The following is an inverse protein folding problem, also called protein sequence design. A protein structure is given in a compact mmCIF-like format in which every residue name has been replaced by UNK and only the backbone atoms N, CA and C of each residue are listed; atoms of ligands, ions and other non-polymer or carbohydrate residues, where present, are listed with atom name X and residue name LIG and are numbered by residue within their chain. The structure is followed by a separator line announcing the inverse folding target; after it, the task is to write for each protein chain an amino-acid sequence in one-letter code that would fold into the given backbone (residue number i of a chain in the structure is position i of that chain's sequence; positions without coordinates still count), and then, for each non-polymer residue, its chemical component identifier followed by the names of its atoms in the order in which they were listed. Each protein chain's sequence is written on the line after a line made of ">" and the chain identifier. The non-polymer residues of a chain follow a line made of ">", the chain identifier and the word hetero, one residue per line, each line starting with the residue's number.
data_IF_590743416935
#
_entry.id   IF_590743416935
#
_cell.length_a   1.000
_cell.length_b   1.000
_cell.length_c   1.000
_cell.angle_alpha   90.00
_cell.angle_beta   90.00
_cell.angle_gamma   90.00
#
_symmetry.space_group_name_H-M   'P 1'
#
loop_
_entity.id
_entity.type
_entity.pdbx_description
1 polymer ?
#
# COMPACT_ATOMS: atom_id res chain seq x y z
N UNK A 1 16.75 -0.88 -5.43
CA UNK A 1 15.64 -0.21 -6.28
C UNK A 1 15.72 0.76 -4.57
N UNK A 2 15.51 2.00 -4.68
CA UNK A 2 15.05 3.50 -3.71
C UNK A 2 14.55 4.65 -3.86
N UNK A 3 14.43 5.22 -2.95
CA UNK A 3 13.66 6.24 -2.78
C UNK A 3 14.29 7.51 -2.17
N UNK A 4 15.29 8.02 -3.29
CA UNK A 4 16.37 8.71 -2.62
C UNK A 4 16.99 10.22 -3.56
N UNK A 5 17.27 11.44 -3.57
CA UNK A 5 17.44 12.68 -4.08
C UNK A 5 19.09 13.22 -3.57
N UNK A 6 19.43 13.76 -4.42
CA UNK A 6 20.72 14.34 -5.00
C UNK A 6 21.94 14.61 -3.17
N UNK A 7 20.78 15.23 -2.84
CA UNK A 7 20.90 15.85 -1.58
C UNK A 7 21.62 15.22 -0.01
N UNK A 8 20.74 13.76 -0.18
CA UNK A 8 21.17 12.79 0.27
C UNK A 8 22.15 11.63 -0.01
N UNK A 9 22.66 11.63 -1.24
CA UNK A 9 23.94 10.67 -1.56
C UNK A 9 24.58 11.32 -2.76
N UNK A 10 25.68 11.23 -2.77
CA UNK A 10 26.78 11.28 -3.94
C UNK A 10 26.77 10.60 -4.77
N UNK A 11 27.63 11.02 -5.75
CA UNK A 11 27.56 10.44 -7.23
C UNK A 11 26.66 10.32 -8.62
N UNK A 12 25.50 10.83 -8.12
CA UNK A 12 24.11 11.59 -9.04
C UNK A 12 24.76 12.18 -10.01
N UNK A 13 24.68 11.95 -11.16
CA UNK A 13 24.94 12.76 -12.66
C UNK A 13 24.28 14.35 -12.13
N UNK A 14 25.70 15.13 -13.06
CA UNK A 14 24.79 17.09 -12.38
C UNK A 14 23.94 17.36 -13.86
N UNK A 15 24.28 16.83 -15.29
CA UNK A 15 23.90 16.85 -16.04
C UNK A 15 21.77 16.35 -16.37
N UNK A 16 20.93 17.19 -16.95
CA UNK A 16 19.77 16.51 -16.72
C UNK A 16 19.41 15.48 -17.81
N UNK A 17 20.29 15.39 -18.47
CA UNK A 17 19.99 14.68 -19.73
C UNK A 17 20.31 13.27 -19.40
N UNK A 18 21.59 13.16 -18.31
CA UNK A 18 22.70 12.15 -18.20
C UNK A 18 21.39 11.58 -17.25
N UNK A 19 21.07 12.22 -16.01
CA UNK A 19 19.92 11.80 -15.08
C UNK A 19 18.67 10.87 -15.57
N UNK A 20 18.40 11.74 -16.72
CA UNK A 20 16.98 11.06 -17.20
C UNK A 20 17.60 10.11 -17.78
N UNK A 21 18.40 9.99 -18.58
CA UNK A 21 19.19 8.63 -19.47
C UNK A 21 19.17 7.26 -18.06
N UNK A 22 19.45 7.34 -16.68
CA UNK A 22 19.45 6.59 -15.60
C UNK A 22 18.75 6.85 -15.35
N UNK A 23 16.99 7.33 -15.63
CA UNK A 23 15.93 6.69 -14.89
C UNK A 23 15.60 7.96 -13.55
N UNK A 24 16.43 8.86 -13.31
CA UNK A 24 16.17 9.79 -12.24
C UNK A 24 14.76 11.38 -12.75
N UNK A 25 14.62 11.62 -12.25
CA UNK A 25 13.90 12.60 -12.18
C UNK A 25 14.15 14.14 -11.80
N UNK A 26 14.31 14.86 -12.27
CA UNK A 26 14.79 16.01 -12.02
C UNK A 26 13.75 17.48 -11.79
N UNK A 27 13.67 17.82 -10.35
CA UNK A 27 12.77 18.37 -10.00
C UNK A 27 13.56 19.90 -8.64
N UNK A 28 12.92 20.59 -9.02
CA UNK A 28 13.75 21.76 -7.86
C UNK A 28 15.15 21.63 -7.83
N UNK A 29 15.67 21.40 -8.47
CA UNK A 29 17.46 21.28 -8.79
C UNK A 29 17.61 19.89 -8.45
N UNK A 30 17.35 19.10 -8.08
CA UNK A 30 17.75 17.73 -7.20
C UNK A 30 17.09 16.97 -8.32
N UNK A 31 18.12 15.60 -8.16
CA UNK A 31 17.78 13.97 -9.26
C UNK A 31 18.06 13.36 -8.14
N UNK A 32 16.41 12.85 -8.61
CA UNK A 32 15.62 12.36 -7.68
C UNK A 32 15.19 10.80 -8.34
N UNK A 33 16.26 9.96 -7.15
CA UNK A 33 15.36 8.02 -7.64
C UNK A 33 14.15 8.29 -7.12
N UNK A 34 13.40 7.67 -7.52
CA UNK A 34 12.06 6.89 -7.00
C UNK A 34 11.46 5.43 -7.55
N UNK A 35 13.15 4.82 -7.97
CA UNK A 35 12.84 3.77 -8.59
C UNK A 35 11.78 2.42 -7.67
N UNK A 36 11.80 2.73 -6.57
CA UNK A 36 10.50 2.20 -5.57
C UNK A 36 9.39 2.30 -6.58
N UNK A 37 8.67 3.43 -6.40
CA UNK A 37 7.40 3.31 -7.17
C UNK A 37 7.65 2.69 -8.08
N UNK A 38 8.22 3.09 -9.08
CA UNK A 38 8.76 2.27 -10.50
C UNK A 38 8.26 0.75 -10.59
N UNK A 39 9.62 0.46 -9.04
CA UNK A 39 9.57 -1.15 -9.38
C UNK A 39 7.76 -0.97 -9.19
N UNK A 40 7.46 -0.85 -7.86
CA UNK A 40 5.92 -1.81 -7.63
C UNK A 40 4.83 -1.10 -8.42
N UNK A 41 4.88 0.18 -9.68
CA UNK A 41 4.10 0.16 -10.45
C UNK A 41 4.04 -1.07 -12.06
N UNK A 42 5.36 -1.49 -11.83
CA UNK A 42 5.82 -2.28 -12.99
C UNK A 42 5.47 -3.76 -12.66
N UNK A 43 5.57 -3.92 -11.20
CA UNK A 43 4.98 -5.24 -10.68
C UNK A 43 4.09 -5.83 -10.84
N UNK A 44 2.81 -4.75 -10.68
CA UNK A 44 1.22 -4.38 -10.76
C UNK A 44 1.27 -4.58 -11.90
N UNK A 45 1.41 -3.68 -12.81
CA UNK A 45 1.07 -4.01 -13.91
C UNK A 45 1.52 -5.37 -14.98
N UNK A 46 2.65 -5.93 -14.71
CA UNK A 46 2.88 -7.45 -15.13
C UNK A 46 1.92 -8.42 -14.46
N UNK A 47 1.40 -8.20 -13.11
CA UNK A 47 0.60 -9.00 -12.66
C UNK A 47 -0.79 -9.74 -13.49
N UNK A 48 -0.69 -10.95 -13.27
CA UNK A 48 -1.65 -11.82 -13.92
C UNK A 48 -2.94 -12.44 -12.93
N UNK A 49 -2.46 -13.22 -11.89
CA UNK A 49 -3.49 -14.05 -11.22
C UNK A 49 -3.93 -13.52 -9.69
N UNK A 50 -2.70 -12.82 -8.80
CA UNK A 50 -3.23 -12.24 -8.06
C UNK A 50 -1.99 -11.26 -7.35
N UNK A 51 -1.86 -10.56 -6.36
CA UNK A 51 -1.15 -9.68 -5.57
C UNK A 51 -1.34 -10.07 -4.19
N UNK A 52 -0.27 -9.99 -3.28
CA UNK A 52 -0.48 -9.65 -1.77
C UNK A 52 0.19 -8.61 -1.57
N UNK A 53 0.06 -8.04 -0.43
CA UNK A 53 0.59 -6.73 -0.13
C UNK A 53 0.59 -7.12 1.47
N UNK A 54 1.73 -6.62 2.23
CA UNK A 54 1.49 -5.97 3.23
C UNK A 54 2.29 -4.79 3.81
N UNK A 55 1.44 -3.69 4.56
CA UNK A 55 2.33 -2.57 4.30
C UNK A 55 1.47 -1.40 5.39
N UNK A 56 2.20 -0.87 6.45
CA UNK A 56 1.91 0.33 7.29
C UNK A 56 1.29 0.82 6.90
N UNK A 57 1.31 1.38 5.18
CA UNK A 57 0.03 3.01 5.34
C UNK A 57 -0.24 2.02 3.63
N UNK A 58 -1.48 2.75 3.53
CA UNK A 58 -1.85 2.13 2.23
C UNK A 58 -2.89 3.69 1.26
N UNK A 59 -2.15 4.83 1.24
CA UNK A 59 -2.58 5.96 0.55
C UNK A 59 -1.53 6.65 -0.48
N UNK A 60 -2.42 6.58 -1.31
CA UNK A 60 -2.40 7.07 -2.86
C UNK A 60 -3.41 7.73 -3.73
N UNK A 61 -2.92 7.76 -4.84
CA UNK A 61 -3.42 8.17 -5.79
C UNK A 61 -4.28 9.73 -5.72
N UNK A 62 -4.39 10.95 -4.80
CA UNK A 62 -5.37 11.84 -4.08
C UNK A 62 -5.73 12.09 -5.29
N UNK A 63 -5.35 12.23 -6.34
CA UNK A 63 -5.85 12.99 -8.09
C UNK A 63 -7.09 12.18 -8.43
N UNK A 64 -7.25 11.11 -8.21
CA UNK A 64 -8.48 10.43 -8.11
C UNK A 64 -9.55 10.88 -7.09
N UNK A 65 -9.32 10.76 -6.22
CA UNK A 65 -10.16 10.83 -4.93
C UNK A 65 -11.56 12.05 -4.78
N UNK A 66 -12.74 11.73 -4.47
CA UNK A 66 -13.95 12.61 -4.64
C UNK A 66 -13.44 13.66 -3.57
N UNK A 67 -13.04 14.09 -2.71
CA UNK A 67 -12.81 15.09 -1.94
C UNK A 67 -11.40 15.43 -1.72
N UNK A 68 -10.67 16.58 -1.25
CA UNK A 68 -9.04 16.65 -0.64
C UNK A 68 -7.93 16.51 -1.88
N UNK A 69 -8.53 16.28 -3.44
CA UNK A 69 -7.79 15.78 -4.66
C UNK A 69 -6.19 16.38 -4.92
N UNK A 70 -6.12 17.61 -4.34
CA UNK A 70 -4.69 18.25 -4.12
C UNK A 70 -3.85 18.33 -2.69
N UNK A 71 -4.07 17.18 -1.88
CA UNK A 71 -3.70 16.59 -0.83
C UNK A 71 -1.93 16.53 -1.03
N UNK A 72 -1.57 15.99 -2.29
CA UNK A 72 -0.36 15.96 -2.90
C UNK A 72 0.47 14.32 -2.64
N UNK A 73 -0.60 13.93 -2.47
CA UNK A 73 -0.39 12.14 -2.26
C UNK A 73 -1.32 11.72 -3.97
N UNK A 74 0.26 11.69 -5.02
CA UNK A 74 0.10 11.92 -6.05
C UNK A 74 1.13 10.27 -6.29
N UNK A 75 1.35 9.20 -5.86
CA UNK A 75 1.23 7.45 -5.64
C UNK A 75 0.78 6.85 -6.73
N UNK A 76 1.16 6.67 -7.65
CA UNK A 76 -0.13 5.72 -8.13
C UNK A 76 -0.15 4.59 -8.12
N UNK A 77 0.27 3.81 -6.91
CA UNK A 77 0.34 2.73 -6.51
C UNK A 77 -1.46 2.04 -6.07
N UNK A 78 -2.15 2.88 -5.74
CA UNK A 78 -3.37 2.25 -5.17
C UNK A 78 -4.30 2.50 -6.55
N UNK A 79 -4.15 3.17 -7.87
CA UNK A 79 -4.75 3.49 -9.10
C UNK A 79 -4.46 2.81 -9.49
N UNK A 80 -2.96 1.67 -9.80
CA UNK A 80 -2.61 0.42 -10.43
C UNK A 80 -3.50 -0.59 -10.14
N UNK A 81 -3.63 -0.55 -8.98
CA UNK A 81 -4.03 -1.64 -8.69
C UNK A 81 -5.78 -2.01 -9.14
N UNK A 82 -6.52 -0.88 -8.67
CA UNK A 82 -7.67 -0.65 -8.95
C UNK A 82 -7.99 -0.64 -10.48
N UNK A 83 -7.09 -0.43 -11.75
CA UNK A 83 -7.24 -0.40 -12.99
C UNK A 83 -6.84 -1.67 -13.56
N UNK A 84 -5.45 -2.54 -12.94
CA UNK A 84 -5.64 -3.86 -13.02
C UNK A 84 -6.67 -4.87 -12.68
N UNK A 85 -7.48 -4.46 -11.87
CA UNK A 85 -8.32 -5.19 -11.34
C UNK A 85 -9.73 -5.22 -12.71
N UNK A 86 -9.62 -3.90 -12.70
CA UNK A 86 -10.96 -3.60 -13.97
C UNK A 86 -10.55 -4.19 -14.96
N UNK A 87 -8.93 -3.85 -15.66
CA UNK A 87 -8.75 -4.83 -16.44
C UNK A 87 -9.27 -6.02 -16.74
N UNK A 88 -8.58 -7.46 -15.66
CA UNK A 88 -9.10 -8.46 -15.75
C UNK A 88 -10.28 -9.06 -15.17
N UNK A 89 -11.52 -8.10 -15.07
CA UNK A 89 -12.82 -7.81 -14.95
C UNK A 89 -13.19 -8.12 -16.52
N UNK A 90 -13.17 -6.77 -17.16
CA UNK A 90 -13.34 -7.02 -18.44
C UNK A 90 -12.60 -8.01 -19.23
N UNK A 91 -11.61 -8.45 -18.97
CA UNK A 91 -10.98 -9.46 -19.83
C UNK A 91 -11.61 -11.12 -19.21
N UNK A 92 -12.89 -10.78 -18.12
CA UNK A 92 -13.07 -12.00 -17.54
C UNK A 92 -11.74 -13.27 -17.02
N UNK A 93 -11.01 -12.62 -16.43
CA UNK A 93 -10.23 -13.60 -16.08
C UNK A 93 -10.01 -13.25 -14.70
N UNK A 94 -10.03 -14.16 -13.79
CA UNK A 94 -9.56 -14.48 -12.69
C UNK A 94 -8.53 -13.28 -12.06
N UNK A 95 -8.74 -13.02 -11.03
CA UNK A 95 -7.30 -11.90 -10.22
C UNK A 95 -8.11 -11.33 -9.13
N UNK A 96 -6.93 -11.61 -8.22
CA UNK A 96 -7.45 -10.95 -6.59
C UNK A 96 -6.00 -10.30 -6.20
N UNK A 97 -6.88 -9.12 -5.19
CA UNK A 97 -5.70 -8.41 -4.67
C UNK A 97 -5.92 -8.30 -3.37
N UNK A 98 -5.05 -8.90 -2.39
CA UNK A 98 -5.25 -8.91 -0.82
C UNK A 98 -4.21 -8.19 0.04
N UNK A 99 -4.58 -7.10 0.99
CA UNK A 99 -3.70 -6.02 1.36
C UNK A 99 -4.52 -6.05 2.43
N UNK A 100 -2.58 -6.52 3.51
CA UNK A 100 -2.79 -6.45 5.01
C UNK A 100 -1.83 -5.19 5.45
N UNK A 101 -2.85 -4.34 6.45
CA UNK A 101 -2.80 -2.84 6.88
C UNK A 101 -2.45 -2.71 8.48
N UNK A 102 -2.43 -2.09 9.21
CA UNK A 102 -2.87 -2.00 10.37
C UNK A 102 -4.20 -1.73 10.82
N UNK A 103 -4.87 -2.09 11.58
CA UNK A 103 -6.19 -2.06 12.42
C UNK A 103 -6.34 -0.37 12.30
N UNK A 104 -5.14 0.55 12.80
CA UNK A 104 -4.99 1.98 13.11
C UNK A 104 -3.67 2.33 12.50
N UNK A 105 -3.12 3.41 11.96
CA UNK A 105 -1.85 3.82 11.97
C UNK A 105 -1.41 3.99 13.40
N UNK A 106 0.51 3.99 13.88
CA UNK A 106 0.42 4.94 14.76
C UNK A 106 -0.05 5.68 15.29
N UNK A 107 -1.24 6.02 16.10
CA UNK A 107 -1.16 7.16 16.84
C UNK A 107 -2.79 7.23 16.85
N UNK A 108 -3.62 8.47 16.91
CA UNK A 108 -4.87 8.52 17.14
C UNK A 108 -5.90 7.80 16.49
N UNK A 109 -6.88 6.51 17.12
CA UNK A 109 -7.32 5.82 15.67
C UNK A 109 -8.73 6.48 14.80
N UNK A 110 -8.85 7.61 14.92
CA UNK A 110 -10.36 8.42 14.51
C UNK A 110 -10.32 8.98 13.20
N UNK A 111 -9.33 8.72 12.21
CA UNK A 111 -9.08 9.33 10.90
C UNK A 111 -9.04 8.39 9.68
N UNK A 112 -8.92 6.92 9.98
CA UNK A 112 -8.47 6.44 8.57
C UNK A 112 -9.69 5.79 7.48
N UNK A 113 -10.67 5.99 7.87
CA UNK A 113 -11.81 5.28 7.45
C UNK A 113 -12.09 5.93 6.17
N UNK A 114 -11.69 6.78 5.70
CA UNK A 114 -12.06 7.61 4.42
C UNK A 114 -11.44 6.81 2.68
N UNK A 115 -10.53 6.27 2.85
CA UNK A 115 -9.95 5.79 1.90
C UNK A 115 -9.83 4.90 0.72
N UNK A 116 -10.94 3.91 1.51
CA UNK A 116 -11.55 2.60 0.77
C UNK A 116 -12.13 2.83 -0.02
N UNK A 117 -13.53 3.83 0.24
CA UNK A 117 -14.49 4.31 -0.66
C UNK A 117 -14.01 4.50 -2.24
N UNK A 118 -12.77 4.89 -2.98
CA UNK A 118 -12.70 5.39 -4.15
C UNK A 118 -12.38 4.08 -4.93
N UNK A 119 -11.56 3.08 -4.68
CA UNK A 119 -11.25 1.92 -5.22
C UNK A 119 -12.60 0.77 -6.08
N UNK A 120 -13.28 0.92 -4.79
CA UNK A 120 -14.66 0.59 -5.03
C UNK A 120 -15.33 1.35 -6.49
N UNK A 121 -15.46 2.21 -6.34
CA UNK A 121 -16.27 2.85 -7.71
C UNK A 121 -15.10 1.98 -9.21
N UNK A 122 -14.29 2.78 -9.32
CA UNK A 122 -13.49 2.10 -10.71
C UNK A 122 -14.11 0.58 -10.81
N UNK A 123 -13.60 -0.15 -9.69
CA UNK A 123 -13.76 -2.01 -9.56
C UNK A 123 -15.29 -1.87 -10.10
N UNK A 124 -16.59 -0.89 -9.59
CA UNK A 124 -18.06 -1.26 -9.63
C UNK A 124 -18.47 -1.31 -10.54
N UNK A 125 -17.39 -0.05 -11.44
CA UNK A 125 -17.90 0.47 -12.63
C UNK A 125 -17.29 -0.81 -13.82
N UNK A 126 -16.30 -1.23 -13.20
CA UNK A 126 -16.10 -1.80 -14.03
C UNK A 126 -16.55 -3.32 -13.94
N UNK A 127 -17.13 -3.77 -13.02
CA UNK A 127 -18.43 -5.08 -12.91
C UNK A 127 -19.85 -4.57 -13.52
N UNK A 128 -20.43 -3.49 -13.47
CA UNK A 128 -21.38 -3.18 -14.10
C UNK A 128 -21.42 -3.08 -15.57
N UNK A 129 -19.82 -2.45 -16.18
CA UNK A 129 -20.12 -2.49 -17.46
C UNK A 129 -19.86 -4.16 -17.93
N UNK A 130 -19.78 -4.79 -17.46
CA UNK A 130 -19.72 -6.42 -17.44
C UNK A 130 -20.85 -7.40 -17.76
N UNK A 131 -22.03 -6.64 -16.73
CA UNK A 131 -23.14 -7.06 -16.56
C UNK A 131 -23.03 -8.43 -15.31
N UNK A 132 -22.03 -7.99 -14.35
CA UNK A 132 -21.31 -8.16 -13.09
C UNK A 132 -22.65 -7.78 -11.99
N UNK A 133 -23.76 -7.63 -11.67
CA UNK A 133 -24.03 -6.44 -11.17
C UNK A 133 -24.71 -7.62 -9.17
N UNK A 134 -24.36 -8.73 -9.30
CA UNK A 134 -24.85 -9.86 -8.10
C UNK A 134 -23.07 -10.14 -7.51
N UNK A 135 -21.73 -9.50 -8.39
CA UNK A 135 -20.60 -9.49 -7.68
C UNK A 135 -20.17 -8.44 -6.87
N UNK A 136 -19.90 -8.86 -5.60
CA UNK A 136 -19.21 -7.48 -4.57
C UNK A 136 -17.82 -7.40 -4.74
N UNK A 137 -17.45 -6.41 -5.06
CA UNK A 137 -15.69 -6.08 -5.82
C UNK A 137 -15.36 -6.80 -4.31
N UNK A 138 -15.01 -7.18 -3.33
CA UNK A 138 -14.52 -7.62 -2.29
C UNK A 138 -14.21 -8.97 -2.81
N UNK A 139 -14.79 -9.61 -3.96
CA UNK A 139 -14.03 -10.73 -4.82
C UNK A 139 -12.82 -10.48 -5.27
N UNK A 140 -12.81 -9.30 -5.94
CA UNK A 140 -11.19 -8.85 -6.18
C UNK A 140 -10.23 -8.39 -5.48
N UNK A 141 -10.82 -7.11 -4.04
CA UNK A 141 -9.96 -6.34 -3.46
C UNK A 141 -10.64 -6.67 -2.09
N UNK A 142 -9.44 -6.97 -1.24
CA UNK A 142 -9.60 -7.74 -0.29
C UNK A 142 -8.68 -6.87 0.67
N UNK A 143 -9.31 -6.23 1.94
CA UNK A 143 -8.71 -5.27 3.19
C UNK A 143 -8.59 -6.17 4.12
N UNK A 144 -7.38 -6.11 5.19
CA UNK A 144 -7.70 -7.00 5.96
C UNK A 144 -6.61 -6.13 7.49
N UNK A 145 -6.48 -6.73 8.48
CA UNK A 145 -5.49 -6.47 9.78
C UNK A 145 -5.14 -7.63 10.58
N UNK A 146 -3.84 -7.61 11.35
CA UNK A 146 -4.01 -8.94 12.21
C UNK A 146 -4.11 -8.07 13.64
N UNK A 147 -4.64 -9.17 14.16
CA UNK A 147 -5.37 -8.96 15.88
C UNK A 147 -4.96 -10.58 16.52
N UNK A 148 -4.32 -10.10 17.84
CA UNK A 148 -4.75 -11.67 18.61
C UNK A 148 -5.37 -11.05 19.59
N UNK A 149 -6.10 -12.32 20.06
CA UNK A 149 -6.73 -12.31 21.70
C UNK A 149 -6.41 -14.06 22.47
N UNK A 150 -6.20 -13.81 23.85
CA UNK A 150 -5.79 -14.61 24.45
C UNK A 150 -6.56 -14.69 25.47
N UNK A 151 -7.06 -16.53 25.95
CA UNK A 151 -7.69 -16.53 27.09
C UNK A 151 -7.16 -16.29 28.29
N UNK A 152 -7.35 -16.18 29.34
CA UNK A 152 -6.72 -16.19 30.66
C UNK A 152 -6.56 -18.06 31.35
N UNK A 153 -4.88 -17.78 31.45
CA UNK A 153 -4.60 -18.89 31.77
C UNK A 153 -5.59 -19.75 33.86
N UNK A 154 -5.33 -18.43 34.13
CA UNK A 154 -6.51 -18.54 35.73
C UNK A 154 -7.14 -17.19 35.68
N UNK A 155 -8.21 -17.41 35.88
CA UNK A 155 -9.51 -16.11 36.67
C UNK A 155 -8.56 -15.10 37.70
N UNK A 156 -8.10 -14.17 37.05
CA UNK A 156 -7.18 -13.44 37.41
C UNK A 156 -8.78 -11.90 37.81
N UNK A 157 -9.00 -11.87 38.93
CA UNK A 157 -10.00 -10.64 39.28
C UNK A 157 -9.47 -9.47 38.38
N UNK A 158 -10.23 -8.76 37.71
CA UNK A 158 -9.99 -7.96 36.58
C UNK A 158 -10.60 -6.44 37.94
N UNK A 159 -9.22 -6.13 38.36
CA UNK A 159 -9.60 -5.09 39.69
C UNK A 159 -9.58 -3.53 38.90
N UNK A 160 -9.98 -3.13 37.92
CA UNK A 160 -10.25 -2.01 37.32
C UNK A 160 -11.37 -1.48 36.69
N UNK A 161 -12.32 -0.89 36.59
CA UNK A 161 -13.13 -0.57 35.97
C UNK A 161 -13.14 1.02 35.50
N UNK A 162 -11.90 0.71 34.51
CA UNK A 162 -11.16 1.59 33.44
C UNK A 162 -11.72 1.43 32.50
N UNK A 163 -12.46 2.76 31.71
CA UNK A 163 -13.39 2.49 30.52
C UNK A 163 -11.75 3.40 29.53
N UNK A 164 -11.19 3.44 29.94
CA UNK A 164 -10.06 3.25 28.87
C UNK A 164 -9.87 2.60 27.99
N UNK A 165 -9.27 3.11 26.67
CA UNK A 165 -8.92 2.08 25.56
C UNK A 165 -7.89 1.38 25.71
N UNK A 166 -7.28 1.20 26.93
CA UNK A 166 -6.13 0.66 27.91
C UNK A 166 -6.71 -0.45 28.83
N UNK A 167 -7.86 -0.09 29.59
CA UNK A 167 -8.47 -1.12 30.48
C UNK A 167 -9.40 -1.81 29.57
N UNK A 168 -10.03 -0.86 28.53
CA UNK A 168 -10.93 -2.17 27.65
C UNK A 168 -10.12 -3.08 26.40
N UNK A 169 -8.64 -2.96 26.60
CA UNK A 169 -7.69 -4.06 25.93
C UNK A 169 -7.24 -5.04 26.96
N UNK A 170 -7.13 -4.62 27.89
CA UNK A 170 -6.76 -5.46 29.06
C UNK A 170 -7.62 -6.51 29.85
N UNK A 171 -9.28 -5.86 29.62
CA UNK A 171 -10.25 -6.71 29.87
C UNK A 171 -10.54 -7.66 28.59
N UNK A 172 -10.78 -7.43 27.39
CA UNK A 172 -10.94 -7.99 26.77
C UNK A 172 -9.88 -9.07 26.20
N UNK A 173 -8.72 -8.72 26.70
CA UNK A 173 -7.22 -9.88 26.56
C UNK A 173 -7.25 -9.91 25.00
N UNK A 174 -7.24 -8.81 23.96
CA UNK A 174 -7.22 -8.40 22.67
C UNK A 174 -6.76 -7.45 22.30
N UNK A 175 -5.58 -7.14 20.90
CA UNK A 175 -4.60 -6.06 20.62
C UNK A 175 -4.52 -6.28 19.48
N UNK A 176 -4.03 -5.32 18.75
CA UNK A 176 -3.56 -5.51 17.11
C UNK A 176 -2.39 -6.42 16.95
N UNK A 177 -1.99 -7.07 16.06
CA UNK A 177 -0.51 -7.28 15.67
C UNK A 177 -0.05 -5.98 14.96
N UNK A 178 0.78 -5.13 15.34
CA UNK A 178 1.01 -4.44 14.24
C UNK A 178 1.55 -4.76 12.82
N UNK A 179 1.20 -4.16 12.00
CA UNK A 179 1.90 -4.75 10.57
C UNK A 179 2.65 -3.58 10.14
N UNK A 180 3.79 -3.54 10.34
CA UNK A 180 4.87 -2.89 10.10
C UNK A 180 5.77 -2.79 9.31
N UNK A 181 5.11 -4.65 8.25
CA UNK A 181 5.92 -4.51 6.76
C UNK A 181 6.00 -3.44 5.78
N UNK A 182 6.25 -3.47 4.62
CA UNK A 182 6.35 -3.06 3.92
C UNK A 182 6.83 -4.15 2.98
N UNK A 183 6.05 -4.88 2.09
CA UNK A 183 6.00 -6.01 0.76
C UNK A 183 4.85 -5.96 -0.08
N UNK A 184 5.30 -6.35 -1.27
CA UNK A 184 4.51 -6.89 -2.18
C UNK A 184 5.19 -8.28 -2.77
N UNK A 185 4.38 -9.43 -2.54
CA UNK A 185 3.93 -10.41 -3.17
C UNK A 185 3.11 -10.36 -4.63
N UNK A 186 3.86 -10.98 -5.77
CA UNK A 186 2.73 -10.87 -7.38
C UNK A 186 3.16 -12.18 -7.74
N UNK A 187 1.96 -12.92 -8.29
CA UNK A 187 2.02 -14.26 -8.72
C UNK A 187 2.78 -15.32 -8.20
N UNK A 188 3.37 -15.17 -6.70
CA UNK A 188 4.32 -16.52 -6.52
C UNK A 188 5.32 -16.67 -6.84
N UNK A 189 5.93 -15.58 -7.85
CA UNK A 189 6.97 -15.23 -8.59
C UNK A 189 7.72 -14.26 -8.21
N UNK A 190 7.58 -13.21 -7.97
CA UNK A 190 8.29 -11.85 -7.44
C UNK A 190 7.76 -11.15 -6.49
N UNK A 191 8.92 -11.02 -5.85
CA UNK A 191 8.51 -10.37 -5.02
C UNK A 191 9.20 -8.82 -4.73
N UNK A 192 8.84 -7.61 -3.53
CA UNK A 192 9.52 -6.94 -3.44
C UNK A 192 9.43 -6.17 -2.02
N UNK A 193 10.21 -6.25 -1.22
CA UNK A 193 10.69 -6.09 0.27
C UNK A 193 11.24 -5.01 0.53
N UNK A 194 11.15 -4.28 1.93
CA UNK A 194 12.05 -2.87 1.85
C UNK A 194 11.86 -2.20 2.98
N UNK A 195 11.75 -0.62 2.65
CA UNK A 195 11.52 0.41 4.10
C UNK A 195 9.95 1.06 3.54
N UNK A 196 10.02 1.26 2.36
CA UNK A 196 9.16 2.30 1.48
C UNK A 196 7.40 1.32 1.82
N UNK A 197 7.01 2.57 2.61
CA UNK A 197 5.45 2.41 2.97
C UNK A 197 4.53 2.64 1.43
N UNK A 198 3.60 2.42 1.58
CA UNK A 198 2.90 2.92 0.21
C UNK A 198 2.06 4.05 1.00
N UNK A 199 2.65 5.09 0.98
CA UNK A 199 2.22 6.45 0.81
C UNK A 199 3.27 7.45 0.23
N UNK A 200 2.96 9.07 0.00
CA UNK A 200 4.08 9.93 -0.90
C UNK A 200 5.20 10.04 0.07
N UNK A 201 5.52 9.79 0.99
CA UNK A 201 6.28 9.90 1.69
C UNK A 201 7.38 9.24 1.41
N UNK A 202 7.22 7.72 1.37
CA UNK A 202 8.27 6.86 0.74
C UNK A 202 8.34 6.36 -0.68
N UNK A 203 7.01 6.99 -1.41
CA UNK A 203 7.24 6.98 -2.95
C UNK A 203 7.43 7.97 -3.19
N UNK A 204 7.77 9.08 -3.38
CA UNK A 204 8.16 10.21 -4.04
C UNK A 204 9.69 9.99 -4.06
N UNK A 205 10.31 10.15 -3.39
CA UNK A 205 12.18 9.50 -3.43
C UNK A 205 13.03 11.03 -2.82
N UNK A 206 12.15 12.24 -3.14
CA UNK A 206 12.56 13.26 -2.30
C UNK A 206 12.00 13.87 -0.80
N UNK A 207 11.34 12.81 -0.20
CA UNK A 207 10.63 13.29 0.93
C UNK A 207 11.74 12.39 1.84
N UNK A 208 11.33 10.79 2.14
CA UNK A 208 11.96 10.33 3.49
C UNK A 208 13.16 9.27 2.00
N UNK A 209 13.98 8.96 2.51
CA UNK A 209 15.10 8.09 2.11
C UNK A 209 14.57 6.71 2.69
N UNK A 210 14.49 6.02 1.24
CA UNK A 210 14.08 4.44 1.29
C UNK A 210 14.59 3.51 0.10
N UNK A 211 14.90 2.03 1.02
CA UNK A 211 15.68 1.38 -0.14
C UNK A 211 14.56 0.14 0.01
N UNK A 212 14.43 -0.63 -1.24
CA UNK A 212 14.21 -1.72 -1.03
C UNK A 212 14.78 -2.82 -2.35
N UNK A 213 14.23 -3.83 -1.94
CA UNK A 213 14.65 -5.34 -3.22
C UNK A 213 13.45 -5.06 -3.89
N UNK A 214 13.88 -6.32 -4.85
CA UNK A 214 12.95 -7.20 -5.92
C UNK A 214 13.64 -8.51 -6.27
N UNK A 215 13.05 -9.66 -6.31
CA UNK A 215 13.56 -10.81 -6.31
C UNK A 215 12.43 -11.76 -7.15
N UNK A 216 13.26 -12.89 -8.07
CA UNK A 216 12.21 -13.82 -8.62
C UNK A 216 13.04 -14.57 -8.50
N UNK A 217 12.30 -16.11 -8.85
CA UNK A 217 13.56 -17.42 -9.03
C UNK A 217 12.81 -17.73 -10.39
N UNK A 218 13.90 -17.70 -11.52
CA UNK A 218 14.13 -17.86 -12.86
C UNK A 218 13.73 -19.32 -13.35
N UNK A 219 13.54 -20.46 -12.27
CA UNK A 219 13.50 -21.93 -12.58
C UNK A 219 12.56 -22.32 -11.32
#
# INVERSE_FOLDING_TARGET
>A
FRSIDSGSVKGFPKLVQEAQSQNLVCAKNLKIDRSIHSAYVKAIRSAQHFIYIENQYFIGSSFCWHSHKNTGADNLIPVELALKIASKIKAKQRFAVYIVIPMWPEGIPTTAAVQQILFWQIIADALESQGLVDSHPQEYLNFYCLGRRELAATPEASLCNDNSALGMAQKHRRFMIYVHSKGMLVDDEYVVIGSANINQRSMEGSRDTEIAMGAYQPH
#
